data_IF_119510716064
#
_entry.id   IF_119510716064
#
_cell.length_a   1.000
_cell.length_b   1.000
_cell.length_c   1.000
_cell.angle_alpha   90.00
_cell.angle_beta   90.00
_cell.angle_gamma   90.00
#
_symmetry.space_group_name_H-M   'P 1'
#
loop_
_entity.id
_entity.type
_entity.pdbx_description
1 polymer ?
#
# COMPACT_ATOMS: atom_id res chain seq x y z
N UNK A 1 22.44 41.06 0.25
CA UNK A 1 21.84 40.74 1.61
C UNK A 1 22.24 39.35 2.13
N UNK A 2 23.39 38.75 2.74
CA UNK A 2 23.94 37.39 3.27
C UNK A 2 22.60 36.94 4.04
N UNK A 3 21.67 36.39 3.79
CA UNK A 3 20.52 35.61 4.80
C UNK A 3 21.08 34.35 6.25
N UNK A 4 22.33 34.63 6.26
CA UNK A 4 23.12 34.03 7.72
C UNK A 4 21.86 34.14 8.51
N UNK A 5 21.15 34.28 9.27
CA UNK A 5 20.16 34.82 10.54
C UNK A 5 18.63 34.68 10.28
N UNK A 6 17.96 34.22 9.06
CA UNK A 6 16.92 33.73 8.86
C UNK A 6 16.28 32.67 9.50
N UNK A 7 16.02 32.29 10.86
CA UNK A 7 15.93 31.28 11.32
C UNK A 7 15.05 30.04 10.43
N UNK A 8 13.93 30.79 9.60
CA UNK A 8 13.24 29.36 8.69
C UNK A 8 14.03 29.33 7.61
N UNK A 9 14.77 29.83 6.76
CA UNK A 9 15.93 29.16 5.91
C UNK A 9 16.15 27.88 5.76
N UNK A 10 16.37 27.38 6.84
CA UNK A 10 16.59 25.69 6.59
C UNK A 10 15.34 25.41 6.36
N UNK A 11 14.09 25.52 7.56
CA UNK A 11 13.05 24.84 7.15
C UNK A 11 12.57 24.89 5.56
N UNK A 12 12.86 25.65 5.14
CA UNK A 12 12.54 26.36 3.52
C UNK A 12 13.68 25.62 2.53
N UNK A 13 14.52 25.83 3.10
CA UNK A 13 15.54 24.77 2.05
C UNK A 13 15.30 23.21 1.85
N UNK A 14 14.79 22.94 3.01
CA UNK A 14 14.30 21.39 2.95
C UNK A 14 13.12 21.26 2.18
N UNK A 15 11.98 22.31 2.58
CA UNK A 15 10.81 21.62 1.47
C UNK A 15 11.25 21.85 0.30
N UNK A 16 11.97 22.75 -0.01
CA UNK A 16 12.50 22.91 -1.86
C UNK A 16 13.23 21.68 -2.22
N UNK A 17 14.17 20.97 -1.55
CA UNK A 17 14.65 19.64 -1.45
C UNK A 17 13.52 18.84 -1.92
N UNK A 18 12.69 18.66 -0.91
CA UNK A 18 11.63 17.64 -1.44
C UNK A 18 10.72 18.03 -2.61
N UNK A 19 10.25 19.20 -2.65
CA UNK A 19 9.69 19.86 -4.04
C UNK A 19 10.32 19.39 -5.39
N UNK A 20 11.58 19.75 -5.21
CA UNK A 20 12.21 19.65 -6.63
C UNK A 20 12.28 17.86 -6.67
N UNK A 21 12.63 17.15 -5.74
CA UNK A 21 12.81 15.40 -5.93
C UNK A 21 11.56 15.22 -6.88
N UNK A 22 10.15 15.85 -5.78
CA UNK A 22 8.57 14.61 -6.45
C UNK A 22 8.50 15.82 -8.09
N UNK A 23 9.25 17.24 -8.45
CA UNK A 23 9.27 17.74 -9.60
C UNK A 23 9.99 17.38 -10.95
N UNK A 24 11.42 16.62 -10.13
CA UNK A 24 11.82 15.72 -11.21
C UNK A 24 11.59 14.25 -11.12
N UNK A 25 10.96 13.64 -10.77
CA UNK A 25 10.41 12.49 -10.70
C UNK A 25 9.28 13.02 -11.63
N UNK A 26 8.43 14.14 -11.51
CA UNK A 26 7.41 14.37 -12.62
C UNK A 26 7.37 15.00 -13.95
N UNK A 27 8.93 14.89 -13.96
CA UNK A 27 9.96 15.90 -15.30
C UNK A 27 8.56 16.92 -15.56
N UNK A 28 9.32 17.68 -15.06
CA UNK A 28 8.41 19.39 -14.62
C UNK A 28 9.35 20.18 -13.97
N UNK A 29 9.49 21.02 -14.95
CA UNK A 29 10.18 22.74 -14.12
C UNK A 29 8.85 23.10 -13.13
N UNK A 30 7.54 23.12 -13.52
CA UNK A 30 6.25 23.99 -12.72
C UNK A 30 6.49 23.27 -11.05
N UNK A 31 7.29 24.34 -10.65
CA UNK A 31 7.07 24.00 -9.40
C UNK A 31 5.87 24.34 -8.58
N UNK A 32 4.95 25.11 -8.62
CA UNK A 32 3.65 25.32 -8.26
C UNK A 32 2.84 23.91 -8.23
N UNK A 33 2.82 23.17 -9.87
CA UNK A 33 2.26 21.87 -10.06
C UNK A 33 3.27 21.29 -9.27
N UNK A 34 4.13 21.20 -8.83
CA UNK A 34 4.79 20.09 -8.14
C UNK A 34 4.22 20.10 -6.44
N UNK A 35 4.29 21.22 -5.86
CA UNK A 35 3.84 21.91 -4.75
C UNK A 35 2.10 21.59 -4.56
N UNK A 36 1.38 21.48 -5.45
CA UNK A 36 -0.37 20.68 -5.80
C UNK A 36 0.02 19.68 -5.44
N UNK A 37 0.59 18.61 -6.52
CA UNK A 37 0.39 17.82 -6.59
C UNK A 37 0.93 16.79 -5.39
N UNK A 38 1.88 17.23 -3.95
CA UNK A 38 2.53 17.24 -3.07
C UNK A 38 1.08 17.29 -2.77
N UNK A 39 0.37 18.56 -2.44
CA UNK A 39 -0.48 18.53 -1.47
C UNK A 39 -1.80 17.26 -1.38
N UNK A 40 -2.00 17.37 -3.02
CA UNK A 40 -3.06 16.52 -2.85
C UNK A 40 -2.95 14.75 -2.75
N UNK A 41 -1.77 14.52 -2.82
CA UNK A 41 -1.01 13.46 -2.10
C UNK A 41 -1.01 13.41 -0.77
N UNK A 42 -0.62 14.23 0.15
CA UNK A 42 -0.54 13.76 1.50
C UNK A 42 -1.91 14.32 2.53
N UNK A 43 -3.18 15.16 1.51
CA UNK A 43 -4.44 14.96 2.02
C UNK A 43 -5.44 13.90 1.63
N UNK A 44 -5.08 13.18 0.61
CA UNK A 44 -6.29 12.14 0.17
C UNK A 44 -5.28 11.17 0.42
N UNK A 45 -4.05 10.52 0.97
CA UNK A 45 -3.27 9.21 2.01
C UNK A 45 -4.22 10.09 3.01
N UNK A 46 -3.45 11.24 3.98
CA UNK A 46 -4.15 11.26 5.24
C UNK A 46 -5.30 10.73 5.41
N UNK A 47 -6.43 11.09 4.64
CA UNK A 47 -7.83 10.91 4.79
C UNK A 47 -8.12 9.54 5.24
N UNK A 48 -7.35 8.43 4.36
CA UNK A 48 -7.30 7.32 4.25
C UNK A 48 -6.92 6.10 4.92
N UNK A 49 -6.02 6.80 6.05
CA UNK A 49 -4.84 5.89 6.88
C UNK A 49 -5.79 6.32 7.91
N UNK A 50 -4.47 4.94 9.24
CA UNK A 50 -5.24 5.62 10.72
C UNK A 50 -4.46 6.93 11.27
N UNK A 51 -4.88 7.33 12.20
CA UNK A 51 -4.47 8.05 13.44
C UNK A 51 -2.74 8.00 13.40
N UNK A 52 -2.64 6.91 14.28
CA UNK A 52 -1.32 6.33 14.28
C UNK A 52 -0.26 6.59 13.15
N UNK A 53 -0.92 6.18 11.97
CA UNK A 53 0.11 6.36 10.30
C UNK A 53 -0.05 7.31 9.90
N UNK A 54 -0.61 8.49 10.58
CA UNK A 54 -0.25 9.87 10.06
C UNK A 54 0.35 10.67 11.12
N UNK A 55 0.45 9.98 12.14
CA UNK A 55 1.54 10.31 12.96
C UNK A 55 2.97 9.86 12.90
N UNK A 56 3.09 8.95 12.40
CA UNK A 56 4.80 8.50 11.36
C UNK A 56 4.78 9.17 10.42
N UNK A 57 3.47 8.68 10.03
CA UNK A 57 4.48 10.04 8.30
C UNK A 57 4.22 10.99 9.02
N UNK A 58 3.92 11.97 8.70
CA UNK A 58 4.23 13.71 9.57
C UNK A 58 5.05 13.83 10.29
N UNK A 59 5.97 13.01 10.82
CA UNK A 59 6.88 13.20 11.92
C UNK A 59 8.48 13.09 11.01
N UNK A 60 8.30 12.72 9.92
CA UNK A 60 9.66 12.84 9.17
C UNK A 60 9.14 13.68 8.19
N UNK A 61 8.04 14.15 8.06
CA UNK A 61 8.03 15.96 6.72
C UNK A 61 8.54 16.54 6.74
N UNK A 62 9.35 17.20 6.56
CA UNK A 62 9.58 18.84 6.74
C UNK A 62 8.67 19.66 7.14
N UNK A 63 8.89 20.59 8.03
CA UNK A 63 8.48 21.11 9.16
C UNK A 63 7.42 22.04 8.56
N UNK A 64 7.57 23.10 7.07
CA UNK A 64 6.77 23.35 6.46
C UNK A 64 5.63 22.86 5.57
N UNK A 65 5.75 21.67 4.93
CA UNK A 65 5.35 20.42 4.29
C UNK A 65 4.25 19.74 5.68
N UNK A 66 4.64 19.85 6.74
CA UNK A 66 3.54 19.65 8.00
C UNK A 66 2.49 20.22 7.71
N UNK A 67 2.90 21.69 7.45
CA UNK A 67 1.42 22.44 7.23
C UNK A 67 0.58 22.53 6.51
N UNK A 68 1.16 21.78 5.36
CA UNK A 68 0.25 21.08 4.39
C UNK A 68 -0.54 20.34 4.60
N UNK A 69 0.39 19.30 5.48
CA UNK A 69 -0.76 18.24 5.47
C UNK A 69 -1.74 18.17 6.39
N UNK A 70 -1.75 18.94 7.18
CA UNK A 70 -2.50 19.19 8.41
C UNK A 70 -3.84 20.06 8.08
N UNK A 71 -3.48 21.29 7.03
CA UNK A 71 -4.74 21.87 6.57
C UNK A 71 -5.85 21.42 6.40
N UNK A 72 -6.57 22.05 6.56
CA UNK A 72 -8.44 21.41 6.91
C UNK A 72 -8.66 20.06 7.51
N UNK A 73 -7.53 19.84 7.93
CA UNK A 73 -8.01 18.67 8.52
C UNK A 73 -9.30 18.61 9.45
N UNK A 74 -10.16 17.38 9.36
CA UNK A 74 -11.09 16.83 10.37
C UNK A 74 -11.02 15.65 11.17
N UNK A 75 -10.12 15.28 12.04
CA UNK A 75 -9.66 13.85 12.30
C UNK A 75 -10.73 12.91 12.33
N UNK A 76 -12.34 13.50 13.40
CA UNK A 76 -13.60 12.91 14.05
C UNK A 76 -13.89 11.72 12.57
N UNK A 77 -13.65 11.99 11.60
CA UNK A 77 -14.27 11.31 10.18
C UNK A 77 -13.44 10.09 9.88
N UNK A 78 -11.99 10.00 10.17
CA UNK A 78 -10.98 8.91 9.63
C UNK A 78 -11.19 7.26 10.37
N UNK A 79 -10.90 6.56 9.70
CA UNK A 79 -10.05 6.71 7.83
C UNK A 79 -11.88 6.64 7.02
N UNK A 80 -11.66 7.59 6.23
CA UNK A 80 -12.66 7.81 5.13
C UNK A 80 -12.73 6.44 4.40
N UNK A 81 -13.62 6.30 4.26
CA UNK A 81 -13.97 4.87 3.32
C UNK A 81 -14.55 4.84 1.82
N UNK A 82 -13.34 5.32 1.26
CA UNK A 82 -13.32 5.96 0.11
C UNK A 82 -12.62 4.46 -1.04
N UNK A 83 -13.51 4.82 -2.16
CA UNK A 83 -12.96 4.07 -3.06
C UNK A 83 -12.02 4.63 -3.89
N UNK A 84 -11.43 3.98 -5.19
CA UNK A 84 -10.46 4.42 -5.95
C UNK A 84 -11.05 5.86 -6.53
N UNK A 85 -12.18 5.66 -7.13
CA UNK A 85 -12.71 6.76 -7.87
C UNK A 85 -12.67 8.06 -6.77
N UNK A 86 -13.48 7.97 -5.98
CA UNK A 86 -13.21 9.61 -5.14
C UNK A 86 -12.19 9.11 -4.71
N UNK A 87 -10.98 8.50 -4.46
CA UNK A 87 -9.30 9.01 -4.64
C UNK A 87 -9.43 10.00 -5.49
N UNK A 88 -9.14 8.90 -7.09
CA UNK A 88 -9.19 9.83 -7.90
C UNK A 88 -9.64 11.34 -7.90
N UNK A 89 -10.85 11.46 -7.99
CA UNK A 89 -11.69 12.81 -7.74
C UNK A 89 -11.00 13.76 -6.82
N UNK A 90 -10.53 12.86 -5.86
CA UNK A 90 -10.09 14.08 -4.83
C UNK A 90 -8.82 14.67 -4.89
N UNK A 91 -7.60 13.80 -5.56
CA UNK A 91 -6.77 13.86 -5.95
C UNK A 91 -6.61 15.18 -6.87
N UNK A 92 -7.54 14.44 -8.22
CA UNK A 92 -7.28 15.39 -9.99
C UNK A 92 -7.78 16.83 -9.76
N UNK A 93 -8.34 16.88 -8.50
CA UNK A 93 -8.96 18.35 -7.79
C UNK A 93 -8.41 19.03 -7.06
N UNK A 94 -7.69 18.46 -6.34
CA UNK A 94 -6.78 19.37 -5.69
C UNK A 94 -5.22 19.57 -6.44
N UNK A 95 -4.80 18.51 -7.20
CA UNK A 95 -3.76 18.92 -8.19
C UNK A 95 -3.90 19.67 -9.24
N UNK A 96 -5.37 20.37 -9.42
CA UNK A 96 -5.53 20.70 -10.50
C UNK A 96 -5.27 19.80 -12.34
N UNK A 97 -5.61 18.83 -12.27
CA UNK A 97 -5.09 18.16 -13.40
C UNK A 97 -6.23 16.93 -13.93
N UNK A 98 -6.25 16.66 -14.75
CA UNK A 98 -7.37 15.47 -15.74
C UNK A 98 -7.16 14.47 -15.01
N UNK A 99 -8.23 13.58 -14.44
CA UNK A 99 -8.35 12.26 -13.62
C UNK A 99 -7.19 11.30 -14.50
N UNK A 100 -7.20 11.34 -15.70
CA UNK A 100 -7.00 10.39 -16.61
C UNK A 100 -5.57 10.32 -16.18
N UNK A 101 -4.73 11.84 -15.90
CA UNK A 101 -3.38 11.46 -15.29
C UNK A 101 -3.17 11.44 -13.90
N UNK A 102 -4.19 10.83 -12.71
CA UNK A 102 -3.71 11.07 -11.75
C UNK A 102 -3.28 9.50 -11.13
N UNK A 103 -3.12 8.39 -11.95
CA UNK A 103 -2.42 7.11 -11.83
C UNK A 103 -0.78 7.63 -11.76
N UNK A 104 -0.43 8.32 -12.93
CA UNK A 104 1.21 8.29 -13.52
C UNK A 104 1.19 9.28 -12.58
N UNK A 105 0.69 10.33 -12.09
CA UNK A 105 1.22 11.75 -10.74
C UNK A 105 1.49 10.63 -9.39
N UNK A 106 0.13 10.73 -8.92
CA UNK A 106 0.71 9.58 -7.44
C UNK A 106 1.49 8.75 -7.77
N UNK A 107 1.87 8.15 -8.61
CA UNK A 107 2.84 6.97 -8.74
C UNK A 107 4.24 7.85 -8.39
N UNK A 108 4.75 8.93 -9.66
CA UNK A 108 5.59 9.72 -9.74
C UNK A 108 6.07 10.61 -7.67
N UNK A 109 4.46 10.76 -7.30
CA UNK A 109 5.03 11.58 -6.50
C UNK A 109 5.17 10.49 -5.21
N UNK A 110 4.79 9.21 -5.46
CA UNK A 110 5.01 8.45 -4.15
C UNK A 110 6.29 7.74 -3.96
N UNK A 111 7.39 7.39 -5.46
CA UNK A 111 8.47 7.18 -5.67
C UNK A 111 9.25 7.99 -5.06
N UNK A 112 9.11 9.53 -5.72
CA UNK A 112 10.21 10.60 -4.93
C UNK A 112 9.67 10.59 -3.59
N UNK A 113 8.34 10.75 -2.75
CA UNK A 113 8.43 10.73 -1.52
C UNK A 113 9.20 9.51 -0.57
N UNK A 114 8.99 8.24 -1.24
CA UNK A 114 9.54 7.40 -0.72
C UNK A 114 11.01 7.31 -0.39
N UNK A 115 11.74 7.90 -1.58
CA UNK A 115 13.31 8.14 -1.56
C UNK A 115 13.81 8.89 -0.23
N UNK A 116 12.67 9.72 0.39
CA UNK A 116 12.43 10.78 1.18
C UNK A 116 12.47 10.59 2.99
N UNK A 117 11.70 9.56 2.77
CA UNK A 117 11.07 9.10 3.81
C UNK A 117 12.09 7.59 4.77
N UNK A 118 12.40 7.54 5.77
CA UNK A 118 12.96 6.33 6.08
C UNK A 118 12.81 4.55 5.76
N UNK A 119 13.69 4.23 4.34
CA UNK A 119 13.16 3.08 4.45
C UNK A 119 11.89 1.96 5.20
N UNK A 120 10.53 1.71 3.78
CA UNK A 120 9.79 0.85 4.74
C UNK A 120 8.43 1.77 5.54
N UNK A 121 8.86 3.09 5.86
CA UNK A 121 7.90 3.82 6.10
C UNK A 121 6.83 4.10 5.31
N UNK A 122 6.28 4.17 4.16
CA UNK A 122 4.83 3.68 3.13
C UNK A 122 4.77 2.80 2.96
N UNK A 123 5.47 1.66 2.82
CA UNK A 123 4.71 0.35 3.18
C UNK A 123 4.25 0.25 3.68
N UNK A 124 4.74 0.56 5.61
CA UNK A 124 4.01 0.49 6.42
C UNK A 124 2.34 1.23 6.56
N UNK A 125 2.49 2.56 6.15
CA UNK A 125 1.40 3.35 6.31
C UNK A 125 0.46 2.83 5.46
N UNK A 126 0.91 2.55 4.40
CA UNK A 126 -0.46 1.54 3.02
C UNK A 126 -0.71 0.78 3.40
N UNK A 127 -0.33 -0.19 4.15
CA UNK A 127 -0.24 -1.52 4.88
C UNK A 127 -2.15 -1.98 5.15
N UNK A 128 -2.83 -0.45 5.30
CA UNK A 128 -4.09 -0.59 5.67
C UNK A 128 -5.00 0.12 5.00
N UNK A 129 -4.71 0.04 3.22
CA UNK A 129 -5.36 0.88 1.78
C UNK A 129 -5.98 -0.55 1.29
N UNK A 130 -7.07 -0.65 0.74
CA UNK A 130 -7.31 -1.62 -0.28
C UNK A 130 -6.63 -1.61 -1.23
N UNK A 131 -6.32 -3.04 -1.67
CA UNK A 131 -5.54 -3.38 -2.46
C UNK A 131 -5.30 -2.76 -4.05
N UNK A 132 -6.59 -1.73 -4.01
CA UNK A 132 -6.51 -0.76 -5.69
C UNK A 132 -5.91 0.12 -5.02
N UNK A 133 -5.89 1.02 -4.15
CA UNK A 133 -5.76 2.15 -3.96
C UNK A 133 -3.67 1.74 -3.45
N UNK A 134 -3.77 0.61 -3.04
CA UNK A 134 -1.66 0.34 -2.55
C UNK A 134 -1.46 0.60 -3.97
N UNK A 135 -2.15 -0.65 -4.96
CA UNK A 135 -1.60 0.07 -6.52
C UNK A 135 -1.61 0.52 -7.05
N UNK A 136 -2.36 1.83 -6.79
CA UNK A 136 -2.62 2.96 -7.92
C UNK A 136 -1.20 4.00 -6.80
N UNK A 137 -0.96 3.37 -5.84
CA UNK A 137 0.38 4.28 -5.26
C UNK A 137 1.63 4.30 -5.67
N UNK A 138 2.00 2.94 -6.02
CA UNK A 138 3.36 2.45 -6.91
C UNK A 138 3.37 2.14 -8.48
N UNK A 139 1.87 2.58 -9.15
CA UNK A 139 1.70 2.67 -10.43
C UNK A 139 1.48 1.11 -10.90
N UNK A 140 0.86 0.83 -11.99
CA UNK A 140 0.42 -0.40 -12.39
C UNK A 140 1.74 -1.25 -12.92
N UNK A 141 3.03 -0.60 -13.38
CA UNK A 141 4.08 -1.02 -13.49
C UNK A 141 5.32 -1.45 -12.62
N UNK A 142 4.99 -2.04 -11.62
CA UNK A 142 5.50 -2.63 -10.48
C UNK A 142 5.43 -3.97 -11.08
N UNK A 143 6.29 -4.87 -11.57
CA UNK A 143 6.68 -6.14 -11.68
C UNK A 143 5.89 -7.39 -10.43
N UNK A 144 5.49 -6.57 -9.79
CA UNK A 144 4.94 -7.22 -8.49
C UNK A 144 3.67 -7.30 -8.67
N UNK A 145 2.44 -6.59 -8.97
CA UNK A 145 1.32 -6.66 -9.38
C UNK A 145 0.55 -6.24 -11.01
N UNK A 146 0.30 -7.03 -11.42
CA UNK A 146 -0.40 -6.53 -12.87
C UNK A 146 -0.91 -5.63 -13.33
N UNK A 147 -1.07 -5.04 -14.44
CA UNK A 147 -2.08 -4.29 -14.96
C UNK A 147 -3.38 -3.61 -14.34
N UNK A 148 -3.59 -2.09 -13.80
CA UNK A 148 -4.17 -1.17 -13.94
C UNK A 148 -5.24 -1.07 -14.62
N UNK A 149 -6.23 -2.42 -15.14
CA UNK A 149 -7.04 -1.46 -15.71
C UNK A 149 -8.25 -0.27 -14.67
N UNK A 150 -8.42 1.07 -15.35
CA UNK A 150 -8.99 1.50 -15.09
C UNK A 150 -10.31 1.23 -15.43
N UNK A 151 -11.46 0.92 -14.69
CA UNK A 151 -12.96 0.63 -15.36
C UNK A 151 -13.25 1.80 -16.18
N UNK A 152 -13.28 1.44 -17.75
CA UNK A 152 -14.08 2.30 -18.79
C UNK A 152 -14.80 1.72 -19.16
N UNK A 153 -15.78 1.65 -17.70
CA UNK A 153 -17.53 1.76 -17.83
C UNK A 153 -18.04 2.25 -16.21
N UNK A 154 -18.87 2.96 -15.71
CA UNK A 154 -19.23 3.07 -14.65
C UNK A 154 -20.84 1.97 -15.33
N UNK A 155 -20.81 0.88 -15.00
CA UNK A 155 -21.67 0.17 -15.53
C UNK A 155 -21.32 -0.94 -15.04
N UNK A 156 -22.52 -1.42 -13.67
CA UNK A 156 -23.15 -2.58 -12.94
C UNK A 156 -22.45 -3.37 -11.62
N UNK A 157 -22.24 -2.98 -10.65
CA UNK A 157 -21.70 -3.64 -9.51
C UNK A 157 -21.72 -5.15 -9.40
N UNK A 158 -22.06 -5.82 -10.36
CA UNK A 158 -22.08 -7.49 -10.35
C UNK A 158 -21.32 -8.06 -10.97
N UNK A 159 -20.66 -8.46 -9.91
CA UNK A 159 -20.19 -9.53 -9.99
C UNK A 159 -19.34 -10.13 -8.81
N UNK A 160 -19.07 -10.03 -7.58
CA UNK A 160 -18.00 -10.27 -7.12
C UNK A 160 -19.10 -11.82 -5.59
N UNK A 161 -19.32 -12.73 -6.38
CA UNK A 161 -19.95 -13.47 -5.28
C UNK A 161 -19.24 -14.74 -4.92
N UNK A 162 -17.96 -14.96 -5.12
CA UNK A 162 -17.06 -16.14 -5.17
C UNK A 162 -15.62 -16.45 -4.57
N UNK A 163 -15.37 -15.06 -4.62
CA UNK A 163 -14.26 -14.32 -3.83
C UNK A 163 -13.64 -14.80 -2.53
N UNK A 164 -14.54 -14.54 -1.71
CA UNK A 164 -14.78 -14.29 -0.11
C UNK A 164 -15.30 -16.28 -0.12
N UNK A 165 -15.69 -17.11 -0.20
CA UNK A 165 -15.86 -17.90 -0.36
C UNK A 165 -14.70 -19.31 -0.39
N UNK A 166 -13.74 -18.63 -1.77
CA UNK A 166 -12.93 -19.33 -1.80
C UNK A 166 -11.47 -18.94 -0.60
N UNK A 167 -11.58 -17.88 -0.71
CA UNK A 167 -10.63 -17.65 0.80
C UNK A 167 -10.84 -18.48 1.92
N UNK A 168 -12.05 -18.14 2.48
CA UNK A 168 -12.36 -18.81 3.63
C UNK A 168 -12.68 -19.99 3.63
N UNK A 169 -12.36 -21.06 2.28
CA UNK A 169 -12.37 -22.21 2.13
C UNK A 169 -10.82 -22.88 2.33
N UNK A 170 -10.03 -21.73 1.53
CA UNK A 170 -8.66 -22.00 1.52
C UNK A 170 -8.21 -21.68 2.96
N UNK A 171 -8.48 -20.67 3.73
CA UNK A 171 -8.02 -20.46 5.12
C UNK A 171 -8.54 -21.57 6.20
N UNK A 172 -9.56 -22.41 6.22
CA UNK A 172 -10.00 -23.87 6.52
C UNK A 172 -8.64 -24.79 6.17
N UNK A 173 -8.91 -24.96 5.27
CA UNK A 173 -7.93 -26.29 4.28
C UNK A 173 -6.64 -25.84 4.97
N UNK A 174 -6.07 -24.63 5.01
CA UNK A 174 -4.56 -24.59 5.67
C UNK A 174 -4.40 -24.70 7.34
N UNK A 175 -5.38 -24.53 7.82
CA UNK A 175 -5.65 -24.46 9.80
C UNK A 175 -5.75 -26.44 9.87
N UNK A 176 -6.66 -26.86 9.00
CA UNK A 176 -6.54 -28.34 9.06
C UNK A 176 -5.41 -29.10 8.55
N UNK A 177 -4.75 -28.51 7.51
CA UNK A 177 -2.98 -29.42 7.23
C UNK A 177 -2.59 -29.01 8.21
N UNK A 178 -2.34 -27.37 9.20
CA UNK A 178 -1.02 -27.06 10.18
C UNK A 178 -1.92 -27.95 11.43
N UNK A 179 -2.84 -27.80 11.53
CA UNK A 179 -3.23 -29.17 12.38
C UNK A 179 -3.00 -30.51 12.61
N UNK A 180 -3.03 -31.32 11.47
CA UNK A 180 -2.77 -32.44 11.40
C UNK A 180 -1.11 -32.59 11.27
N UNK A 181 -0.47 -31.85 11.38
CA UNK A 181 1.01 -31.55 10.99
C UNK A 181 1.42 -31.62 12.66
N UNK A 182 1.04 -30.23 13.42
CA UNK A 182 1.15 -29.99 14.53
C UNK A 182 1.21 -31.47 15.46
N UNK A 183 -0.40 -32.10 15.55
CA UNK A 183 -0.66 -33.47 16.21
C UNK A 183 0.35 -34.35 15.99
N UNK A 184 0.72 -34.50 14.43
CA UNK A 184 1.81 -35.74 14.47
C UNK A 184 3.10 -35.31 15.01
N UNK A 185 3.63 -33.79 15.14
CA UNK A 185 4.99 -33.98 16.27
C UNK A 185 5.14 -33.00 17.48
N UNK A 186 3.86 -33.13 17.66
CA UNK A 186 3.71 -33.32 19.55
C UNK A 186 4.83 -33.65 20.24
N UNK A 187 5.04 -34.82 19.92
CA UNK A 187 6.45 -35.46 20.61
C UNK A 187 8.09 -35.64 19.66
N UNK A 188 8.44 -35.08 19.91
CA UNK A 188 9.97 -35.15 18.95
C UNK A 188 10.50 -36.80 18.77
N UNK A 189 10.92 -37.45 17.74
CA UNK A 189 10.52 -38.62 17.43
C UNK A 189 12.12 -39.45 17.62
N UNK A 190 11.89 -39.43 18.68
CA UNK A 190 13.63 -40.17 19.51
C UNK A 190 13.19 -41.74 19.38
N UNK A 191 12.64 -42.54 18.74
CA UNK A 191 12.32 -43.45 18.20
C UNK A 191 11.57 -43.95 16.90
N UNK A 192 12.08 -45.33 16.38
CA UNK A 192 11.33 -45.24 14.85
C UNK A 192 9.91 -45.41 14.36
N UNK A 193 9.49 -45.29 15.97
CA UNK A 193 7.71 -45.59 15.86
C UNK A 193 7.13 -43.62 15.72
N UNK A 194 8.27 -42.60 16.54
CA UNK A 194 7.84 -41.61 16.45
C UNK A 194 7.86 -40.33 14.92
N UNK A 195 9.39 -41.21 14.20
CA UNK A 195 9.18 -41.10 12.37
C UNK A 195 8.20 -41.98 11.56
N UNK A 196 7.55 -43.11 12.16
CA UNK A 196 6.55 -43.49 11.30
C UNK A 196 5.45 -42.12 11.15
N UNK A 197 4.90 -42.12 12.54
CA UNK A 197 3.45 -41.00 12.70
C UNK A 197 4.40 -39.75 12.38
N UNK A 198 5.71 -39.10 12.40
CA UNK A 198 5.83 -37.66 11.99
C UNK A 198 5.57 -37.85 10.33
N UNK A 199 5.80 -38.85 9.63
CA UNK A 199 5.63 -39.48 8.07
C UNK A 199 4.27 -39.85 7.76
N UNK A 200 3.08 -39.94 8.36
CA UNK A 200 2.11 -40.26 8.20
C UNK A 200 0.82 -38.55 8.26
N UNK A 201 1.39 -38.02 9.60
CA UNK A 201 1.18 -36.45 9.20
C UNK A 201 1.28 -35.76 8.52
N UNK A 202 2.40 -35.83 8.59
CA UNK A 202 2.82 -35.17 6.53
C UNK A 202 2.20 -35.23 5.77
N UNK A 203 1.93 -36.89 4.94
CA UNK A 203 0.77 -37.26 3.64
C UNK A 203 -0.18 -36.87 4.07
N UNK A 204 -0.85 -37.01 5.54
CA UNK A 204 -2.27 -37.31 5.80
C UNK A 204 -2.38 -35.00 5.42
N UNK A 205 -1.80 -34.37 5.89
CA UNK A 205 -1.52 -32.62 5.49
C UNK A 205 -1.46 -32.31 3.73
N UNK A 206 -0.62 -33.06 3.54
CA UNK A 206 -0.15 -33.15 2.19
C UNK A 206 -1.36 -33.15 0.83
N UNK A 207 -2.11 -34.56 1.82
CA UNK A 207 -3.55 -34.72 1.13
C UNK A 207 -4.79 -33.50 0.87
N UNK A 208 -4.68 -32.74 2.06
CA UNK A 208 -5.64 -32.17 2.68
C UNK A 208 -5.45 -30.59 1.76
N UNK A 209 -4.33 -30.62 1.53
CA UNK A 209 -3.79 -29.71 0.42
C UNK A 209 -4.24 -29.58 -0.87
N UNK A 210 -3.67 -30.93 -1.40
CA UNK A 210 -4.17 -31.05 -2.89
C UNK A 210 -5.42 -31.25 -3.02
N UNK A 211 -6.57 -31.90 -2.16
CA UNK A 211 -7.75 -31.57 -2.07
C UNK A 211 -8.41 -30.01 -1.87
N UNK A 212 -7.99 -29.35 -1.33
CA UNK A 212 -8.55 -28.10 -1.27
C UNK A 212 -8.09 -26.84 -2.45
N UNK A 213 -6.89 -27.65 -3.61
CA UNK A 213 -6.56 -26.57 -4.73
C UNK A 213 -5.77 -25.86 -4.12
N UNK A 214 -4.35 -26.26 -3.20
CA UNK A 214 -3.23 -25.36 -2.54
C UNK A 214 -2.27 -25.94 -2.62
N UNK A 215 -2.06 -26.96 -3.42
CA UNK A 215 -0.88 -27.40 -4.31
C UNK A 215 -0.07 -26.51 -4.76
N UNK A 216 1.22 -27.01 -4.70
CA UNK A 216 3.04 -26.16 -5.47
C UNK A 216 2.33 -26.26 -6.76
N UNK A 217 2.20 -25.22 -7.60
CA UNK A 217 2.65 -24.67 -9.05
C UNK A 217 3.73 -25.15 -9.02
N UNK A 218 3.90 -26.21 -9.88
CA UNK A 218 5.13 -26.83 -11.28
C UNK A 218 5.18 -25.61 -12.05
N UNK A 219 5.96 -25.09 -12.01
CA UNK A 219 6.27 -24.52 -13.64
C UNK A 219 6.85 -25.01 -14.25
N UNK A 220 6.73 -25.27 -15.60
CA UNK A 220 6.72 -25.82 -16.62
C UNK A 220 7.75 -25.11 -17.18
N UNK A 221 9.20 -26.05 -17.19
CA UNK A 221 10.45 -25.73 -17.95
C UNK A 221 10.37 -24.80 -18.95
#
# INVERSE_FOLDING_TARGET
MSNHHDPLAPTVHTAHVWLRAVAESLDTDDRRFALRAVRAWLHTVRDRIAIDSSAHLTAQLPELLRGVYYENWVPSHLPVRHGLREFISQFAREAEIDPAEVPVVVAAVTYALEEKFSPGLLSRVFAGLPITLYRLMYGAESDIAGELHLPEDIGDEQEAPDRLGRLEQHTTTLTEAVLALSHGLEQLPTDVSGSTRAAEAARRAHDLLLAGGAGPRTRPA
#
